data_IF_625153484860
#
_entry.id   IF_625153484860
#
_cell.length_a   1.000
_cell.length_b   1.000
_cell.length_c   1.000
_cell.angle_alpha   90.00
_cell.angle_beta   90.00
_cell.angle_gamma   90.00
#
_symmetry.space_group_name_H-M   'P 1'
#
loop_
_entity.id
_entity.type
_entity.pdbx_description
1 polymer ?
#
# COMPACT_ATOMS: atom_id res chain seq x y z
N UNK A 1 -1.68 14.05 -10.43
CA UNK A 1 -2.50 12.98 -9.39
C UNK A 1 -1.70 11.85 -9.48
N UNK A 2 -1.41 10.95 -10.35
CA UNK A 2 -0.73 9.49 -10.16
C UNK A 2 0.40 9.71 -9.39
N UNK A 3 1.17 11.47 -9.55
CA UNK A 3 2.75 11.49 -8.94
C UNK A 3 2.63 11.02 -7.29
N UNK A 4 1.08 11.91 -6.93
CA UNK A 4 1.17 12.34 -5.69
C UNK A 4 0.51 11.19 -4.57
N UNK A 5 -0.22 10.03 -5.29
CA UNK A 5 -0.69 9.20 -4.57
C UNK A 5 0.74 8.19 -4.76
N UNK A 6 1.55 7.56 -5.66
CA UNK A 6 2.32 7.07 -5.96
C UNK A 6 3.12 8.17 -4.55
N UNK A 7 3.74 8.91 -4.37
CA UNK A 7 4.32 9.57 -2.80
C UNK A 7 3.54 8.97 -1.43
N UNK A 8 2.42 9.26 -1.66
CA UNK A 8 1.57 9.00 -0.42
C UNK A 8 1.74 7.17 -0.11
N UNK A 9 1.64 6.51 -0.91
CA UNK A 9 1.71 5.22 -0.51
C UNK A 9 3.01 4.97 -0.33
N UNK A 10 4.37 5.78 -0.83
CA UNK A 10 5.65 5.40 -0.64
C UNK A 10 6.07 5.66 0.70
N UNK A 11 5.67 6.94 1.32
CA UNK A 11 6.03 7.47 2.62
C UNK A 11 5.04 6.96 3.52
N UNK A 12 4.01 6.35 3.37
CA UNK A 12 3.49 5.57 4.57
C UNK A 12 3.92 4.50 5.07
N UNK A 13 4.37 3.53 3.70
CA UNK A 13 4.64 2.18 3.84
C UNK A 13 6.10 1.98 4.64
N UNK A 14 7.10 3.20 3.62
CA UNK A 14 8.78 3.34 4.22
C UNK A 14 8.28 3.88 5.90
N UNK A 15 7.89 5.07 6.27
CA UNK A 15 7.45 5.03 7.72
C UNK A 15 6.77 3.84 8.35
N UNK A 16 6.30 3.31 8.07
CA UNK A 16 5.56 2.27 8.73
C UNK A 16 6.21 1.21 8.81
N UNK A 17 7.30 0.98 8.21
CA UNK A 17 8.37 0.05 8.03
C UNK A 17 9.85 0.64 9.06
N UNK A 18 9.97 1.70 8.67
CA UNK A 18 11.04 2.03 9.55
C UNK A 18 10.82 2.20 11.20
N UNK A 19 9.69 2.77 11.47
CA UNK A 19 8.99 3.29 12.48
C UNK A 19 8.53 1.48 13.58
N UNK A 20 8.01 0.90 12.76
CA UNK A 20 7.96 -0.71 13.13
C UNK A 20 8.85 -1.08 13.16
N UNK A 21 10.20 -1.18 13.09
CA UNK A 21 11.39 -1.84 12.73
C UNK A 21 12.57 -1.12 14.76
N UNK A 22 12.17 0.57 14.06
CA UNK A 22 13.23 0.49 15.19
C UNK A 22 12.60 0.80 16.60
N UNK A 23 11.46 0.59 16.94
CA UNK A 23 10.45 0.67 17.63
C UNK A 23 10.32 -0.89 19.04
N UNK A 24 9.86 -2.02 17.60
CA UNK A 24 9.63 -3.03 17.99
C UNK A 24 10.83 -4.10 18.11
N UNK A 25 11.74 -4.31 16.99
CA UNK A 25 12.26 -5.26 16.59
C UNK A 25 13.49 -5.51 17.40
N UNK A 26 14.05 -4.48 18.16
CA UNK A 26 15.16 -4.17 19.45
C UNK A 26 14.68 -5.13 20.72
N UNK A 27 13.85 -5.16 21.04
CA UNK A 27 12.90 -6.00 22.28
C UNK A 27 11.95 -7.71 21.99
N UNK A 28 12.24 -7.39 20.36
CA UNK A 28 11.79 -9.00 20.50
C UNK A 28 12.52 -10.24 18.79
N UNK A 29 13.64 -9.26 19.24
CA UNK A 29 14.91 -10.20 17.97
C UNK A 29 15.06 -11.08 18.29
N UNK A 30 15.33 -11.08 19.64
CA UNK A 30 15.70 -12.42 20.64
C UNK A 30 14.65 -13.82 20.19
N UNK A 31 13.31 -13.29 20.43
CA UNK A 31 12.52 -14.79 20.24
C UNK A 31 12.11 -14.95 18.73
N UNK A 32 12.46 -14.08 17.74
CA UNK A 32 12.11 -14.16 16.91
C UNK A 32 13.58 -14.76 16.36
N UNK A 33 14.41 -14.81 16.63
CA UNK A 33 15.78 -15.86 16.02
C UNK A 33 15.85 -17.16 17.14
N UNK A 34 14.92 -17.07 18.27
CA UNK A 34 14.84 -18.30 18.71
C UNK A 34 13.30 -19.37 18.68
N UNK A 35 13.05 -18.93 17.48
CA UNK A 35 11.90 -19.57 16.94
C UNK A 35 10.72 -19.58 17.47
N UNK A 36 10.34 -18.25 18.19
CA UNK A 36 9.25 -17.93 19.17
C UNK A 36 7.94 -17.93 18.13
N UNK A 37 7.95 -17.65 16.73
CA UNK A 37 7.14 -17.28 15.86
C UNK A 37 6.80 -18.81 15.05
N UNK A 38 7.56 -19.61 15.01
CA UNK A 38 7.42 -20.57 14.43
C UNK A 38 6.10 -22.10 14.75
N UNK A 39 6.40 -21.91 16.42
CA UNK A 39 5.40 -22.66 17.12
C UNK A 39 4.93 -21.91 18.78
N UNK A 40 4.19 -20.80 18.13
CA UNK A 40 3.58 -19.89 18.81
C UNK A 40 2.68 -20.67 20.09
N UNK A 41 2.89 -20.18 21.04
CA UNK A 41 2.02 -20.79 22.12
C UNK A 41 0.97 -19.82 22.45
N UNK A 42 0.01 -20.78 22.61
CA UNK A 42 -1.87 -20.20 22.46
C UNK A 42 -2.60 -20.32 21.25
N UNK A 43 -3.53 -20.04 21.08
CA UNK A 43 -4.54 -20.11 19.88
C UNK A 43 -3.70 -19.17 18.91
N UNK A 44 -4.20 -18.95 17.76
CA UNK A 44 -4.08 -18.26 16.59
C UNK A 44 -4.83 -16.88 16.49
N UNK A 45 -5.56 -16.71 17.49
CA UNK A 45 -6.35 -15.04 17.91
C UNK A 45 -5.93 -14.67 18.74
N UNK A 46 -4.84 -15.32 19.59
CA UNK A 46 -4.04 -14.68 20.91
C UNK A 46 -2.49 -14.33 20.43
N UNK A 47 -2.53 -13.41 19.89
CA UNK A 47 -1.14 -12.95 19.70
C UNK A 47 -0.36 -12.68 20.98
N UNK A 48 1.10 -13.10 21.03
CA UNK A 48 1.66 -12.74 21.62
C UNK A 48 2.46 -11.37 21.31
N UNK A 49 3.02 -11.04 22.54
CA UNK A 49 3.93 -9.63 22.18
C UNK A 49 4.86 -9.50 21.07
N UNK A 50 5.40 -10.92 20.58
CA UNK A 50 6.78 -11.12 19.91
C UNK A 50 6.17 -11.23 18.49
N UNK A 51 4.91 -11.93 18.59
CA UNK A 51 4.27 -11.98 17.32
C UNK A 51 3.00 -10.60 17.02
N UNK A 52 2.82 -10.25 17.80
CA UNK A 52 2.35 -8.46 17.27
C UNK A 52 2.97 -7.18 16.78
N UNK A 53 4.63 -7.56 17.28
CA UNK A 53 5.91 -7.27 16.94
C UNK A 53 5.42 -7.16 15.57
N UNK A 54 5.94 -8.45 15.11
CA UNK A 54 5.83 -9.41 13.70
C UNK A 54 5.50 -8.72 12.52
N UNK A 55 3.94 -8.66 12.99
CA UNK A 55 3.02 -8.28 12.42
C UNK A 55 2.89 -6.14 11.97
N UNK A 56 3.45 -5.64 13.02
CA UNK A 56 3.54 -4.51 12.96
C UNK A 56 4.96 -4.34 12.00
N UNK A 57 5.77 -5.03 11.69
CA UNK A 57 6.55 -4.75 11.30
C UNK A 57 7.01 -5.56 9.56
N UNK A 58 7.46 -6.48 9.48
CA UNK A 58 7.70 -7.81 8.82
C UNK A 58 6.64 -8.27 7.88
N UNK A 59 5.64 -8.32 8.89
CA UNK A 59 4.02 -9.14 8.16
C UNK A 59 3.07 -8.14 8.09
N UNK A 60 3.24 -6.84 8.05
CA UNK A 60 2.75 -5.74 7.94
C UNK A 60 2.10 -5.57 6.65
N UNK A 61 1.15 -4.45 6.24
CA UNK A 61 1.03 -3.79 5.04
C UNK A 61 1.91 -2.71 4.32
N UNK A 62 2.79 -2.45 5.71
CA UNK A 62 3.94 -1.65 4.83
C UNK A 62 4.82 -1.86 3.63
N UNK A 63 5.18 -3.05 3.44
CA UNK A 63 6.09 -3.43 2.50
C UNK A 63 5.22 -3.52 0.82
N UNK A 64 3.78 -4.14 1.19
CA UNK A 64 3.31 -4.20 0.03
C UNK A 64 2.85 -2.50 -0.42
N UNK A 65 2.94 -1.67 0.44
CA UNK A 65 2.05 -0.01 0.26
C UNK A 65 3.37 0.71 -0.08
N UNK A 66 4.56 0.27 0.32
CA UNK A 66 6.16 0.62 -0.24
C UNK A 66 5.81 0.05 -1.88
N UNK A 67 6.14 -0.99 -2.23
CA UNK A 67 6.26 -1.51 -3.20
C UNK A 67 5.03 -1.17 -4.25
N UNK A 68 3.96 -0.79 -4.04
CA UNK A 68 2.69 -0.18 -4.41
C UNK A 68 3.72 1.38 -5.28
N UNK A 69 3.78 2.00 -4.02
CA UNK A 69 4.14 3.78 -4.08
C UNK A 69 5.56 3.90 -5.10
N UNK A 70 6.55 3.29 -5.36
CA UNK A 70 6.76 2.87 -6.10
C UNK A 70 6.71 2.58 -7.59
N UNK A 71 5.69 1.48 -7.61
CA UNK A 71 5.36 1.18 -8.82
C UNK A 71 4.62 2.03 -9.62
N UNK A 72 3.92 2.78 -8.79
CA UNK A 72 3.01 4.08 -9.23
C UNK A 72 4.04 5.08 -9.90
N UNK A 73 4.95 5.51 -8.83
CA UNK A 73 6.27 6.34 -9.46
C UNK A 73 6.86 6.29 -11.06
N UNK A 74 7.38 4.73 -10.69
CA UNK A 74 7.99 4.20 -12.10
C UNK A 74 6.82 4.12 -13.52
N UNK A 75 6.19 3.79 -13.04
CA UNK A 75 5.26 4.03 -14.10
C UNK A 75 4.54 5.11 -14.87
N UNK A 76 4.72 6.16 -13.37
CA UNK A 76 4.66 7.96 -14.25
C UNK A 76 5.72 8.61 -14.68
N UNK A 77 6.87 8.13 -14.40
CA UNK A 77 7.58 8.35 -15.33
C UNK A 77 8.12 7.73 -16.39
N UNK A 78 7.46 6.82 -16.49
CA UNK A 78 7.53 5.72 -17.80
C UNK A 78 5.94 6.30 -18.55
N UNK A 79 5.48 7.90 -18.35
CA UNK A 79 4.12 8.02 -19.16
C UNK A 79 3.40 6.26 -19.49
N UNK A 80 3.08 5.37 -18.18
CA UNK A 80 2.43 4.43 -18.05
C UNK A 80 1.28 4.66 -17.44
N UNK A 81 -0.02 4.65 -17.78
CA UNK A 81 -1.06 4.77 -17.28
C UNK A 81 -1.25 3.84 -16.03
N UNK A 82 -1.33 3.59 -14.94
CA UNK A 82 -1.72 2.64 -13.52
C UNK A 82 -2.57 1.75 -13.96
N UNK A 83 -3.00 0.63 -14.00
CA UNK A 83 -4.24 -0.03 -14.25
C UNK A 83 -5.21 0.48 -12.98
N UNK A 84 -6.89 0.70 -13.30
CA UNK A 84 -7.43 1.46 -12.71
C UNK A 84 -7.92 0.50 -11.40
N UNK A 85 -8.02 -0.89 -11.47
CA UNK A 85 -8.25 -1.66 -10.18
C UNK A 85 -6.96 -1.50 -8.83
N UNK A 86 -5.81 -0.97 -9.16
CA UNK A 86 -5.13 -0.50 -7.92
C UNK A 86 -5.92 0.24 -7.03
N UNK A 87 -6.33 1.46 -7.46
CA UNK A 87 -7.16 2.15 -7.13
C UNK A 87 -8.51 1.81 -6.55
N UNK A 88 -9.13 1.19 -6.63
CA UNK A 88 -10.49 0.28 -5.82
C UNK A 88 -9.70 -0.60 -5.24
N UNK A 89 -9.21 -1.66 -5.31
CA UNK A 89 -8.23 -2.39 -4.44
C UNK A 89 -7.90 -1.55 -3.01
N UNK A 90 -7.18 -0.73 -2.73
CA UNK A 90 -6.28 -0.38 -2.21
C UNK A 90 -7.60 0.70 -1.45
N UNK A 91 -8.20 1.73 -2.24
CA UNK A 91 -9.40 2.37 -1.70
C UNK A 91 -10.37 1.68 -0.94
N UNK A 92 -11.19 0.49 -1.15
CA UNK A 92 -11.95 -0.68 -0.31
C UNK A 92 -10.93 -1.03 0.88
N UNK A 93 -10.14 -1.50 0.68
CA UNK A 93 -9.02 -1.23 1.99
C UNK A 93 -9.23 -0.47 3.00
N UNK A 94 -8.16 0.33 1.96
CA UNK A 94 -7.75 1.67 3.63
C UNK A 94 -9.66 2.48 4.05
N UNK A 95 -10.70 2.15 3.32
CA UNK A 95 -11.67 2.46 3.61
C UNK A 95 -12.13 1.90 5.02
N UNK A 96 -12.64 0.58 4.83
CA UNK A 96 -12.60 -0.96 5.80
C UNK A 96 -11.91 -0.70 6.71
N UNK A 97 -10.48 -0.57 6.40
CA UNK A 97 -9.59 -0.19 8.01
C UNK A 97 -9.63 0.84 8.88
N UNK A 98 -9.92 1.97 8.00
CA UNK A 98 -10.20 3.30 8.23
C UNK A 98 -11.67 3.19 9.44
N UNK A 99 -12.53 2.32 9.14
CA UNK A 99 -13.79 2.49 9.50
C UNK A 99 -13.96 1.43 11.09
N UNK A 100 -12.57 0.71 11.13
CA UNK A 100 -12.83 -0.70 12.53
C UNK A 100 -11.24 -0.31 13.25
N UNK A 101 -10.10 0.43 12.40
CA UNK A 101 -9.01 1.09 13.17
C UNK A 101 -8.21 2.03 12.93
N UNK A 102 -9.22 3.50 13.07
CA UNK A 102 -8.68 4.26 13.62
C UNK A 102 -7.90 4.40 15.08
N UNK A 103 -6.48 5.20 15.31
CA UNK A 103 -6.63 6.41 14.75
C UNK A 103 -4.67 6.04 13.49
N UNK A 104 -4.75 5.12 12.98
CA UNK A 104 -4.13 5.18 12.01
C UNK A 104 -4.40 5.43 11.18
N UNK A 105 -3.30 5.66 10.17
CA UNK A 105 -3.35 7.21 9.10
C UNK A 105 -3.82 6.14 7.73
N UNK A 106 -4.84 5.81 7.70
CA UNK A 106 -6.36 4.95 6.77
C UNK A 106 -6.68 6.20 5.81
N UNK A 107 -6.92 6.97 6.40
CA UNK A 107 -7.27 8.39 5.76
C UNK A 107 -6.69 9.42 5.01
N UNK A 108 -5.18 9.13 4.67
CA UNK A 108 -3.87 9.23 4.09
C UNK A 108 -3.95 8.08 2.67
N UNK A 109 -4.56 7.19 3.29
CA UNK A 109 -3.97 5.56 1.99
C UNK A 109 -4.96 6.10 1.22
N UNK A 110 -6.69 6.33 1.84
CA UNK A 110 -7.77 6.74 1.27
C UNK A 110 -7.81 7.71 0.14
N UNK A 111 -6.73 8.98 0.69
CA UNK A 111 -7.15 10.22 -0.25
C UNK A 111 -5.88 9.73 -1.16
N UNK A 112 -4.56 8.79 -1.19
CA UNK A 112 -3.78 8.69 -2.07
C UNK A 112 -4.72 7.09 -3.52
N UNK A 113 -5.61 6.62 -2.73
CA UNK A 113 -6.64 5.57 -3.36
C UNK A 113 -7.02 6.47 -4.99
N UNK A 114 -7.73 7.97 -3.85
CA UNK A 114 -8.81 8.36 -4.31
C UNK A 114 -8.37 9.45 -5.78
N UNK A 115 -6.58 9.86 -5.45
CA UNK A 115 -5.90 10.53 -6.36
C UNK A 115 -5.27 9.53 -7.44
N UNK A 116 -4.97 8.05 -6.90
CA UNK A 116 -4.31 7.07 -8.22
C UNK A 116 -6.07 7.11 -8.86
N UNK A 117 -7.14 6.70 -8.87
CA UNK A 117 -8.13 6.14 -9.50
C UNK A 117 -8.04 8.14 -10.35
N UNK A 118 -8.36 8.66 -9.58
CA UNK A 118 -8.71 10.06 -10.71
C UNK A 118 -7.28 10.34 -11.56
N UNK A 119 -6.38 10.09 -11.95
CA UNK A 119 -4.92 10.07 -12.41
C UNK A 119 -5.33 8.92 -13.30
N UNK A 120 -5.70 7.59 -13.29
CA UNK A 120 -6.16 6.64 -14.37
C UNK A 120 -6.72 6.83 -15.09
N UNK A 121 -8.49 7.47 -14.34
CA UNK A 121 -9.38 7.61 -15.15
C UNK A 121 -9.24 9.26 -16.12
N UNK A 122 -8.13 9.95 -16.27
CA UNK A 122 -7.72 10.91 -16.69
C UNK A 122 -6.82 10.72 -18.11
N UNK A 123 -6.02 9.56 -17.37
CA UNK A 123 -4.79 8.92 -18.33
C UNK A 123 -5.91 8.30 -19.61
N UNK A 124 -6.25 7.43 -19.41
CA UNK A 124 -7.28 6.10 -20.53
C UNK A 124 -7.96 7.37 -21.16
N UNK A 125 -8.64 8.62 -20.81
CA UNK A 125 -9.50 9.14 -21.85
C UNK A 125 -8.29 10.02 -22.87
N UNK A 126 -7.16 10.13 -22.48
CA UNK A 126 -6.15 11.13 -23.48
C UNK A 126 -6.03 10.17 -24.16
N UNK A 127 -5.48 8.87 -23.78
CA UNK A 127 -4.92 7.84 -24.82
C UNK A 127 -6.43 7.45 -25.86
N UNK A 128 -7.49 7.57 -25.36
CA UNK A 128 -8.88 7.09 -26.51
C UNK A 128 -8.93 8.08 -27.55
N UNK A 129 -8.69 9.58 -26.93
CA UNK A 129 -8.92 10.49 -27.54
C UNK A 129 -7.59 10.70 -28.65
N UNK A 130 -6.62 9.95 -28.38
CA UNK A 130 -5.19 10.23 -29.62
C UNK A 130 -5.42 9.33 -30.57
N UNK A 131 -6.39 8.15 -29.89
CA UNK A 131 -6.65 6.95 -31.09
C UNK A 131 -7.28 7.26 -31.79
N UNK A 132 -8.80 8.14 -31.72
CA UNK A 132 -9.12 8.29 -32.19
C UNK A 132 -8.98 9.28 -33.59
N UNK A 133 -8.43 10.35 -33.33
CA UNK A 133 -7.97 11.72 -34.05
C UNK A 133 -6.99 10.93 -35.38
N UNK A 134 -5.92 9.57 -34.84
CA UNK A 134 -5.13 9.27 -35.76
C UNK A 134 -6.10 7.89 -36.64
N UNK A 135 -6.83 7.83 -36.77
CA UNK A 135 -8.12 7.32 -37.59
C UNK A 135 -8.45 5.92 -36.68
N UNK A 136 -7.40 5.47 -35.72
CA UNK A 136 -7.51 3.96 -35.29
C UNK A 136 -8.58 3.17 -35.07
N UNK A 137 -8.84 1.73 -35.49
CA UNK A 137 -9.69 1.24 -35.42
C UNK A 137 -10.85 0.99 -34.37
N UNK A 138 -12.00 1.67 -34.71
CA UNK A 138 -13.02 1.80 -34.17
C UNK A 138 -13.62 0.25 -33.20
N UNK A 139 -13.04 -0.47 -32.05
CA UNK A 139 -13.42 -1.19 -31.42
C UNK A 139 -14.37 -0.89 -30.41
#
# INVERSE_FOLDING_TARGET
MTKWAGWIFTVLGALHLVLGFALLAPRHAGAWAGGDLWLPEGTLAEMSPASGAFWMTFGSFGAPLLALGLTVLWLERRGIVPPAFLAWIVGAWSVAAGLVFEPAPWIAATIGAVLLGAGTRKGYKATVVNSDSQGGPHV
#
